data_IF_515163532832
#
_entry.id   IF_515163532832
#
_cell.length_a   1.000
_cell.length_b   1.000
_cell.length_c   1.000
_cell.angle_alpha   90.00
_cell.angle_beta   90.00
_cell.angle_gamma   90.00
#
_symmetry.space_group_name_H-M   'P 1'
#
loop_
_entity.id
_entity.type
_entity.pdbx_description
1 polymer ?
#
# COMPACT_ATOMS: atom_id res chain seq x y z
N UNK A 1 -26.32 9.94 12.87
CA UNK A 1 -25.49 9.86 11.43
C UNK A 1 -24.74 8.58 11.22
N UNK A 2 -24.81 7.64 10.76
CA UNK A 2 -23.35 6.48 10.39
C UNK A 2 -23.11 7.23 8.84
N UNK A 3 -21.62 7.82 9.45
CA UNK A 3 -20.52 8.53 8.52
C UNK A 3 -20.66 6.93 7.78
N UNK A 4 -20.56 7.25 6.33
CA UNK A 4 -19.90 6.01 5.36
C UNK A 4 -18.60 5.74 5.91
N UNK A 5 -18.12 4.13 6.38
CA UNK A 5 -16.89 3.69 6.77
C UNK A 5 -15.59 4.29 5.97
N UNK A 6 -15.96 5.58 4.82
CA UNK A 6 -14.96 5.50 3.99
C UNK A 6 -14.55 6.87 3.32
N UNK A 7 -15.93 7.70 4.27
CA UNK A 7 -16.12 9.03 3.59
C UNK A 7 -14.70 10.21 3.65
N UNK A 8 -13.83 9.35 4.60
CA UNK A 8 -12.31 10.09 5.03
C UNK A 8 -11.22 9.96 3.31
N UNK A 9 -11.82 9.12 2.77
CA UNK A 9 -10.55 8.62 1.57
C UNK A 9 -10.72 9.91 0.22
N UNK A 10 -12.24 10.95 0.26
CA UNK A 10 -11.64 11.94 0.18
C UNK A 10 -10.95 13.34 0.17
N UNK A 11 -10.40 13.29 1.11
CA UNK A 11 -9.17 14.17 1.90
C UNK A 11 -8.09 13.85 0.66
N UNK A 12 -8.03 15.22 0.52
CA UNK A 12 -6.83 15.53 -0.52
C UNK A 12 -5.66 15.07 -0.20
N UNK A 13 -5.34 15.55 1.12
CA UNK A 13 -3.94 14.73 2.16
C UNK A 13 -3.81 13.29 2.18
N UNK A 14 -5.27 12.69 2.29
CA UNK A 14 -4.85 10.93 2.37
C UNK A 14 -5.00 10.99 0.74
N UNK A 15 -5.75 11.15 -0.06
CA UNK A 15 -5.59 11.08 -1.39
C UNK A 15 -3.84 11.34 -1.73
N UNK A 16 -3.53 12.39 -1.48
CA UNK A 16 -1.62 12.29 -1.98
C UNK A 16 -1.34 11.22 -1.14
N UNK A 17 -1.19 11.41 -0.02
CA UNK A 17 -0.32 9.67 0.68
C UNK A 17 -0.70 8.74 0.30
N UNK A 18 -1.80 8.17 -0.07
CA UNK A 18 -2.32 6.92 -0.62
C UNK A 18 -1.38 7.02 -2.20
N UNK A 19 -1.45 8.05 -3.69
CA UNK A 19 -0.97 7.96 -4.61
C UNK A 19 0.66 7.72 -4.19
N UNK A 20 1.23 7.99 -3.51
CA UNK A 20 2.42 8.66 -3.18
C UNK A 20 3.14 6.94 -2.72
N UNK A 21 2.61 6.55 -1.35
CA UNK A 21 2.57 5.53 -1.12
C UNK A 21 2.41 3.93 -1.69
N UNK A 22 1.68 4.36 -2.54
CA UNK A 22 0.94 2.96 -3.81
C UNK A 22 2.34 2.78 -4.78
N UNK A 23 2.55 4.29 -5.26
CA UNK A 23 3.36 4.07 -6.43
C UNK A 23 5.09 3.94 -5.78
N UNK A 24 5.25 3.93 -4.46
CA UNK A 24 6.67 3.52 -4.09
C UNK A 24 6.43 1.88 -3.73
N UNK A 25 5.50 1.55 -3.54
CA UNK A 25 5.57 -0.13 -3.06
C UNK A 25 5.47 -0.85 -5.05
N UNK A 26 5.00 -0.76 -5.59
CA UNK A 26 5.21 -1.38 -7.20
C UNK A 26 5.34 0.00 -8.31
N UNK A 27 6.30 0.21 -8.90
CA UNK A 27 6.11 1.25 -9.50
C UNK A 27 5.82 1.10 -10.88
N UNK A 28 4.81 2.22 -11.58
CA UNK A 28 4.19 1.93 -12.84
C UNK A 28 5.30 2.55 -13.54
N UNK A 29 5.68 1.14 -14.83
CA UNK A 29 6.53 1.49 -15.90
C UNK A 29 8.14 1.35 -15.66
N UNK A 30 8.26 0.93 -14.25
CA UNK A 30 9.70 -0.12 -13.92
C UNK A 30 9.29 -1.35 -13.28
N UNK A 31 9.63 -2.61 -13.44
CA UNK A 31 9.94 -3.77 -13.18
C UNK A 31 10.38 -3.77 -11.75
N UNK A 32 10.52 -4.35 -11.11
CA UNK A 32 10.74 -4.65 -9.70
C UNK A 32 12.34 -5.29 -10.22
N UNK A 33 13.38 -5.03 -9.79
CA UNK A 33 14.17 -6.03 -9.52
C UNK A 33 14.30 -7.36 -8.79
N UNK A 34 14.05 -8.01 -10.01
CA UNK A 34 13.78 -9.77 -9.19
C UNK A 34 12.60 -10.18 -10.10
N UNK A 35 13.15 -11.91 -10.67
CA UNK A 35 12.15 -12.42 -11.06
C UNK A 35 11.42 -13.45 -10.57
N UNK A 36 10.01 -14.05 -10.62
CA UNK A 36 9.41 -14.45 -9.87
C UNK A 36 9.21 -15.98 -11.09
N UNK A 37 9.65 -17.08 -10.41
CA UNK A 37 10.02 -18.55 -10.58
C UNK A 37 9.20 -19.40 -9.95
N UNK A 38 8.08 -20.45 -10.96
CA UNK A 38 7.75 -21.50 -10.17
C UNK A 38 8.30 -22.71 -10.06
N UNK A 39 8.28 -23.36 -9.03
CA UNK A 39 9.58 -24.65 -8.45
C UNK A 39 9.05 -25.62 -8.10
N UNK A 40 9.02 -26.89 -8.51
CA UNK A 40 9.67 -27.05 -9.77
C UNK A 40 8.84 -26.81 -11.24
N UNK A 41 9.72 -26.55 -12.32
CA UNK A 41 8.49 -25.33 -13.11
C UNK A 41 7.53 -26.56 -13.91
N UNK A 42 6.42 -25.79 -14.05
CA UNK A 42 5.24 -26.26 -13.98
C UNK A 42 4.49 -25.67 -15.14
N UNK A 43 4.66 -25.25 -16.69
CA UNK A 43 3.91 -24.80 -17.21
C UNK A 43 2.48 -24.99 -17.10
N UNK A 44 1.51 -26.06 -16.99
CA UNK A 44 0.07 -25.96 -17.35
C UNK A 44 -0.56 -25.37 -15.59
N UNK A 45 0.70 -25.05 -14.39
CA UNK A 45 0.22 -24.70 -13.27
C UNK A 45 0.81 -23.15 -13.62
N UNK A 46 1.40 -22.56 -13.84
CA UNK A 46 2.19 -21.40 -14.58
C UNK A 46 0.77 -20.46 -15.43
N UNK A 47 0.52 -21.95 -16.38
CA UNK A 47 -0.85 -20.55 -17.25
C UNK A 47 -2.10 -20.75 -16.40
N UNK A 48 -2.40 -21.79 -15.58
CA UNK A 48 -3.69 -21.73 -14.77
C UNK A 48 -3.26 -20.39 -14.06
N UNK A 49 -2.10 -19.95 -13.23
CA UNK A 49 -1.98 -19.07 -11.99
C UNK A 49 -1.95 -18.10 -13.06
N UNK A 50 -1.43 -17.36 -14.48
CA UNK A 50 -1.69 -16.26 -15.05
C UNK A 50 -3.05 -16.21 -15.57
N UNK A 51 -4.08 -16.90 -15.74
CA UNK A 51 -5.17 -16.85 -15.82
C UNK A 51 -6.03 -16.08 -14.59
N UNK A 52 -5.39 -16.79 -13.75
CA UNK A 52 -5.97 -16.74 -12.38
C UNK A 52 -5.45 -15.42 -12.03
N UNK A 53 -4.78 -14.37 -11.75
CA UNK A 53 -4.46 -13.69 -12.11
C UNK A 53 -4.51 -12.12 -13.15
N UNK A 54 -4.84 -12.85 -14.25
CA UNK A 54 -5.26 -12.05 -15.02
C UNK A 54 -7.09 -11.42 -14.82
N UNK A 55 -7.61 -10.46 -13.80
CA UNK A 55 -9.14 -10.53 -14.10
C UNK A 55 -9.67 -9.56 -15.54
N UNK A 56 -8.62 -9.22 -17.08
CA UNK A 56 -8.90 -7.70 -17.57
C UNK A 56 -8.52 -8.92 -19.28
N UNK A 57 -9.17 -8.70 -20.15
CA UNK A 57 -9.13 -8.90 -21.64
C UNK A 57 -8.14 -8.87 -22.57
N UNK A 58 -6.92 -8.32 -22.03
CA UNK A 58 -5.41 -8.67 -22.84
C UNK A 58 -4.90 -9.43 -22.26
N UNK A 59 -4.87 -10.94 -22.81
CA UNK A 59 -3.97 -12.25 -22.53
C UNK A 59 -2.91 -12.38 -23.16
N UNK A 60 -2.19 -11.09 -23.33
CA UNK A 60 -0.57 -10.89 -24.08
C UNK A 60 0.38 -10.89 -23.27
N UNK A 61 0.68 -11.18 -22.03
CA UNK A 61 1.83 -11.31 -20.75
C UNK A 61 1.47 -12.25 -20.18
N UNK A 62 2.79 -12.34 -20.07
CA UNK A 62 3.54 -13.69 -19.10
C UNK A 62 3.52 -13.65 -17.66
N UNK A 63 3.45 -14.46 -17.36
CA UNK A 63 3.13 -15.35 -15.40
C UNK A 63 3.79 -13.98 -14.46
N UNK A 64 4.78 -13.43 -14.79
CA UNK A 64 5.63 -12.74 -14.32
C UNK A 64 4.97 -11.00 -14.39
N UNK A 65 4.31 -11.06 -15.43
CA UNK A 65 3.49 -9.69 -15.89
C UNK A 65 2.16 -9.35 -14.63
N UNK A 66 1.39 -10.57 -14.82
CA UNK A 66 0.29 -10.99 -14.35
C UNK A 66 0.60 -11.21 -12.53
N UNK A 67 1.86 -11.25 -12.24
CA UNK A 67 2.19 -11.26 -11.14
C UNK A 67 2.07 -9.79 -10.30
N UNK A 68 2.93 -9.22 -10.93
CA UNK A 68 3.28 -7.74 -11.01
C UNK A 68 2.11 -6.53 -10.90
N UNK A 69 0.88 -7.20 -11.89
CA UNK A 69 -0.31 -6.53 -12.41
C UNK A 69 -1.77 -6.67 -10.68
N UNK A 70 -1.07 -7.92 -10.94
CA UNK A 70 -2.10 -8.31 -9.31
C UNK A 70 -1.31 -8.05 -8.00
N UNK A 71 -0.34 -7.65 -7.80
CA UNK A 71 0.46 -7.20 -6.79
C UNK A 71 0.18 -5.48 -6.51
N UNK A 72 0.33 -4.88 -7.42
CA UNK A 72 -0.31 -3.57 -7.89
C UNK A 72 -1.84 -3.57 -7.40
N UNK A 73 -1.96 -3.68 -7.70
CA UNK A 73 -3.88 -3.95 -7.32
C UNK A 73 -4.28 -4.65 -5.95
N UNK A 74 -3.50 -5.34 -5.73
CA UNK A 74 -3.32 -5.76 -3.94
C UNK A 74 -2.69 -4.34 -3.16
N UNK A 75 -1.84 -4.10 -3.68
CA UNK A 75 -1.16 -2.53 -3.23
C UNK A 75 -2.05 -1.49 -3.13
N UNK A 76 -2.27 -1.15 -4.01
CA UNK A 76 -3.63 -0.21 -4.01
C UNK A 76 -4.64 -0.60 -3.04
N UNK A 77 -5.36 -1.57 -2.95
CA UNK A 77 -6.13 -2.56 -2.27
C UNK A 77 -5.98 -2.15 -0.82
N UNK A 78 -4.68 -2.38 -0.49
CA UNK A 78 -3.78 -2.25 1.23
C UNK A 78 -3.78 -1.06 1.43
N UNK A 79 -2.75 -0.06 0.48
CA UNK A 79 -3.30 1.14 0.94
C UNK A 79 -4.15 1.96 1.31
N UNK A 80 -5.25 1.77 0.49
CA UNK A 80 -6.54 2.60 0.59
C UNK A 80 -7.28 2.14 1.58
N UNK A 81 -7.17 1.16 2.44
CA UNK A 81 -8.25 -0.35 2.99
C UNK A 81 -7.43 -0.74 4.19
N UNK A 82 -6.27 -0.81 3.86
CA UNK A 82 -5.28 -1.63 5.12
C UNK A 82 -5.22 -3.21 4.45
N UNK A 83 -6.34 -3.45 3.76
CA UNK A 83 -6.85 -4.99 3.43
C UNK A 83 -6.79 -5.32 2.05
N UNK A 84 -6.68 -6.47 2.15
CA UNK A 84 -7.58 -6.61 0.57
C UNK A 84 -7.59 -8.40 0.48
N UNK A 85 -8.21 -8.53 0.40
CA UNK A 85 -9.39 -10.17 0.84
C UNK A 85 -9.92 -10.82 -0.63
N UNK A 86 -9.46 -12.20 -1.16
CA UNK A 86 -9.49 -12.65 -2.11
C UNK A 86 -9.88 -14.08 -1.81
N UNK A 87 -11.34 -14.69 -2.39
CA UNK A 87 -11.81 -16.23 -2.39
C UNK A 87 -11.26 -16.53 -3.82
N UNK A 88 -10.64 -17.80 -3.29
CA UNK A 88 -9.96 -18.85 -4.33
C UNK A 88 -11.20 -19.89 -4.14
N UNK A 89 -11.33 -20.38 -5.33
CA UNK A 89 -12.76 -21.55 -6.05
C UNK A 89 -11.72 -22.34 -6.44
N UNK A 90 -12.14 -24.01 -6.83
CA UNK A 90 -12.05 -24.80 -7.81
C UNK A 90 -13.15 -25.04 -8.34
N UNK A 91 -13.09 -25.11 -9.66
CA UNK A 91 -14.59 -25.53 -10.78
C UNK A 91 -14.04 -27.03 -11.61
N UNK A 92 -13.91 -27.76 -10.89
CA UNK A 92 -13.27 -28.68 -11.59
C UNK A 92 -11.52 -28.41 -11.92
N UNK A 93 -11.13 -28.15 -13.41
CA UNK A 93 -10.08 -28.01 -13.81
C UNK A 93 -9.99 -26.56 -13.94
N UNK A 94 -10.78 -25.50 -13.24
CA UNK A 94 -10.56 -24.18 -13.49
C UNK A 94 -10.53 -23.73 -12.01
N UNK A 95 -9.22 -22.51 -12.26
CA UNK A 95 -9.20 -22.18 -10.60
C UNK A 95 -9.48 -20.78 -10.92
N UNK A 96 -10.49 -19.85 -9.91
CA UNK A 96 -10.93 -18.82 -10.00
C UNK A 96 -10.60 -18.04 -9.04
N UNK A 97 -9.99 -16.46 -8.83
CA UNK A 97 -9.94 -15.78 -7.29
C UNK A 97 -11.15 -14.61 -7.71
N UNK A 98 -11.88 -14.32 -6.46
CA UNK A 98 -12.80 -13.48 -6.58
C UNK A 98 -12.30 -12.66 -5.70
N UNK A 99 -12.32 -11.26 -5.67
CA UNK A 99 -12.01 -10.06 -5.02
C UNK A 99 -13.30 -10.01 -4.23
N UNK A 100 -12.78 -10.13 -2.87
CA UNK A 100 -14.23 -9.40 -1.98
C UNK A 100 -13.90 -7.88 -1.91
N UNK A 101 -15.15 -7.11 -2.18
CA UNK A 101 -15.00 -5.70 -2.21
C UNK A 101 -14.70 -4.85 -0.72
N UNK A 102 -13.43 -4.47 -0.48
CA UNK A 102 -13.43 -3.94 0.53
C UNK A 102 -14.39 -2.87 0.90
N UNK A 103 -14.76 -2.83 2.36
CA UNK A 103 -15.87 -1.96 2.53
C UNK A 103 -17.53 -2.64 2.70
N UNK A 104 -17.13 -3.86 2.26
CA UNK A 104 -18.26 -4.82 2.17
C UNK A 104 -18.02 -6.35 2.80
N UNK A 105 -16.83 -6.30 3.32
CA UNK A 105 -16.12 -7.25 4.16
C UNK A 105 -15.94 -7.48 6.10
N UNK A 106 -16.46 -8.31 6.65
CA UNK A 106 -16.15 -8.10 8.04
C UNK A 106 -15.26 -9.39 8.36
N UNK A 107 -13.81 -9.26 8.73
CA UNK A 107 -13.45 -10.19 9.16
C UNK A 107 -13.81 -10.34 10.36
N UNK A 108 -14.37 -11.55 11.10
CA UNK A 108 -13.96 -12.50 12.26
C UNK A 108 -13.48 -13.30 12.51
N UNK A 109 -12.97 -13.58 13.62
CA UNK A 109 -11.91 -15.18 13.83
C UNK A 109 -11.72 -16.28 12.96
N UNK A 110 -12.42 -16.64 12.81
CA UNK A 110 -12.24 -17.52 11.46
C UNK A 110 -13.28 -17.78 10.01
N UNK A 111 -14.06 -16.32 10.34
CA UNK A 111 -14.90 -16.15 9.11
C UNK A 111 -15.08 -14.69 8.44
N UNK A 112 -14.99 -14.79 7.02
CA UNK A 112 -15.22 -13.51 6.11
C UNK A 112 -16.40 -13.45 5.88
N UNK A 113 -17.40 -12.47 6.57
CA UNK A 113 -18.62 -12.11 5.93
C UNK A 113 -18.52 -10.93 4.94
N UNK A 114 -18.59 -11.13 3.92
CA UNK A 114 -19.15 -10.50 2.65
C UNK A 114 -20.85 -9.95 2.64
N UNK A 115 -21.00 -8.42 2.50
CA UNK A 115 -22.10 -8.27 2.06
C UNK A 115 -22.58 -7.97 0.29
N UNK A 116 -23.13 -8.77 0.02
CA UNK A 116 -23.41 -8.44 -1.28
C UNK A 116 -24.33 -7.16 -1.75
N UNK A 117 -24.65 -6.64 -3.30
CA UNK A 117 -25.23 -5.55 -3.79
C UNK A 117 -26.50 -5.69 -3.00
N UNK A 118 -27.32 -6.91 -2.95
CA UNK A 118 -28.54 -6.82 -2.62
C UNK A 118 -28.84 -6.35 -1.50
N UNK A 119 -27.81 -6.66 -0.60
CA UNK A 119 -28.27 -6.47 0.71
C UNK A 119 -27.84 -8.05 1.45
N UNK A 120 -27.78 -9.06 1.08
CA UNK A 120 -27.08 -10.11 1.38
C UNK A 120 -25.41 -10.78 2.22
N UNK A 121 -25.88 -11.18 3.30
CA UNK A 121 -24.40 -11.25 3.87
C UNK A 121 -24.65 -13.18 3.71
N UNK A 122 -23.17 -12.83 2.93
CA UNK A 122 -22.59 -14.92 2.93
C UNK A 122 -21.51 -14.21 3.77
N UNK A 123 -21.13 -15.79 4.14
CA UNK A 123 -20.29 -16.33 5.15
C UNK A 123 -19.42 -17.40 4.40
N UNK A 124 -17.95 -17.15 4.52
CA UNK A 124 -16.99 -17.92 4.17
C UNK A 124 -15.95 -18.09 5.03
N UNK A 125 -15.46 -19.30 4.95
CA UNK A 125 -14.36 -19.91 5.94
C UNK A 125 -13.20 -18.82 5.48
N UNK A 126 -12.20 -18.32 6.51
CA UNK A 126 -10.81 -17.69 5.82
C UNK A 126 -10.06 -18.39 5.56
N UNK A 127 -10.26 -20.05 6.05
CA UNK A 127 -9.32 -20.67 5.00
C UNK A 127 -9.21 -20.99 3.66
N UNK A 128 -10.74 -20.66 3.20
CA UNK A 128 -10.76 -20.41 1.53
C UNK A 128 -10.28 -19.21 0.99
N UNK A 129 -10.21 -18.26 2.06
CA UNK A 129 -9.61 -16.89 1.53
C UNK A 129 -8.34 -16.98 1.34
N UNK A 130 -7.73 -16.07 0.79
CA UNK A 130 -6.11 -15.33 0.59
C UNK A 130 -6.59 -13.78 1.42
N UNK A 131 -6.01 -13.63 2.38
CA UNK A 131 -6.15 -12.02 2.83
C UNK A 131 -4.56 -11.40 2.76
N UNK A 132 -4.75 -10.72 2.09
CA UNK A 132 -3.12 -9.37 2.44
C UNK A 132 -3.71 -8.46 3.50
N UNK A 133 -3.17 -8.57 4.37
CA UNK A 133 -2.82 -7.42 5.44
C UNK A 133 -1.61 -6.55 5.64
N UNK A 134 -1.88 -5.46 6.02
CA UNK A 134 -0.17 -4.57 6.53
C UNK A 134 0.63 -5.13 7.06
N UNK A 135 1.47 -5.20 6.83
CA UNK A 135 2.90 -5.34 7.71
C UNK A 135 2.64 -4.93 9.20
N UNK A 136 3.15 -5.74 10.10
CA UNK A 136 3.42 -5.44 11.59
C UNK A 136 4.68 -3.78 11.70
N UNK A 137 5.08 -3.68 10.66
CA UNK A 137 5.72 -2.58 10.46
C UNK A 137 5.05 -1.25 10.62
N UNK A 138 4.04 -1.12 10.16
CA UNK A 138 3.16 -0.35 9.23
C UNK A 138 1.68 -0.25 10.43
N UNK A 139 1.67 -1.30 11.60
CA UNK A 139 0.94 -1.85 12.57
C UNK A 139 -0.45 -1.78 11.20
N UNK A 140 -0.66 -3.49 11.84
CA UNK A 140 -2.14 -4.25 11.26
C UNK A 140 -3.20 -3.59 10.75
N UNK A 141 -4.40 -3.73 9.71
CA UNK A 141 -5.13 -2.87 9.47
C UNK A 141 -5.61 -1.99 10.06
N UNK A 142 -6.22 -2.32 11.53
CA UNK A 142 -6.99 -1.46 12.42
C UNK A 142 -5.98 0.09 12.94
N UNK A 143 -4.84 -0.16 13.27
CA UNK A 143 -3.77 1.11 13.32
C UNK A 143 -3.86 1.89 11.92
N UNK A 144 -3.26 1.31 10.56
CA UNK A 144 -3.23 1.41 10.07
C UNK A 144 -4.59 2.64 9.24
N UNK A 145 -6.00 1.45 9.48
CA UNK A 145 -7.01 2.80 9.43
C UNK A 145 -7.09 3.62 10.21
N UNK A 146 -6.65 3.75 11.57
CA UNK A 146 -6.81 4.37 12.90
C UNK A 146 -6.12 5.63 11.91
N UNK A 147 -4.52 5.62 11.34
CA UNK A 147 -3.98 6.58 11.26
C UNK A 147 -4.65 7.36 9.76
N UNK A 148 -5.19 6.17 8.41
CA UNK A 148 -6.10 7.08 7.48
C UNK A 148 -6.55 8.07 8.13
N UNK A 149 -7.89 8.01 8.94
CA UNK A 149 -8.80 8.39 10.01
C UNK A 149 -8.37 9.86 10.37
N UNK A 150 -7.60 9.56 11.13
CA UNK A 150 -6.08 10.95 11.50
C UNK A 150 -5.59 12.02 10.62
N UNK A 151 -5.52 11.60 9.36
CA UNK A 151 -5.00 12.19 8.60
C UNK A 151 -6.05 12.97 7.67
N UNK A 152 -7.13 12.32 7.74
CA UNK A 152 -8.26 12.85 6.88
C UNK A 152 -8.70 13.95 7.65
N UNK A 153 -9.00 13.94 9.29
CA UNK A 153 -9.54 14.51 10.31
C UNK A 153 -8.71 16.08 10.27
N UNK A 154 -7.12 15.67 10.00
CA UNK A 154 -6.47 17.15 9.97
C UNK A 154 -6.88 17.73 8.72
N UNK A 155 -6.85 17.05 7.68
CA UNK A 155 -7.30 17.73 6.46
C UNK A 155 -9.15 18.49 6.22
N UNK A 156 -9.64 18.14 7.02
CA UNK A 156 -11.39 18.46 7.29
C UNK A 156 -10.80 20.17 7.99
N UNK A 157 -9.74 19.97 8.81
CA UNK A 157 -9.57 21.31 9.51
C UNK A 157 -8.50 22.24 8.37
N UNK A 158 -7.92 21.84 7.52
CA UNK A 158 -7.60 22.83 6.39
C UNK A 158 -8.06 23.33 5.59
N UNK A 159 -7.90 24.85 5.25
CA UNK A 159 -8.44 25.78 4.78
C UNK A 159 -7.63 25.83 3.37
N UNK A 160 -8.38 25.43 2.23
CA UNK A 160 -7.50 25.89 1.19
C UNK A 160 -6.97 27.10 1.07
N UNK A 161 -5.73 27.35 0.26
CA UNK A 161 -5.49 28.84 -0.12
C UNK A 161 -6.32 29.93 -0.58
N UNK A 162 -7.60 29.31 -1.55
CA UNK A 162 -8.31 30.40 -1.95
C UNK A 162 -9.68 30.51 -0.88
N UNK A 163 -9.63 29.31 -0.09
CA UNK A 163 -10.72 29.98 1.28
C UNK A 163 -9.99 30.71 2.16
N UNK A 164 -8.84 30.81 2.51
CA UNK A 164 -7.77 31.48 3.28
C UNK A 164 -7.80 33.22 2.87
N UNK A 165 -7.85 32.84 1.29
CA UNK A 165 -8.12 34.59 0.98
C UNK A 165 -9.57 35.00 1.33
N UNK A 166 -10.36 34.45 1.24
CA UNK A 166 -11.52 34.99 1.57
C UNK A 166 -11.94 35.23 3.25
N UNK A 167 -11.31 34.05 3.78
CA UNK A 167 -12.02 34.32 5.32
C UNK A 167 -10.42 35.22 6.09
N UNK A 168 -9.43 35.70 5.19
CA UNK A 168 -9.04 36.76 5.88
C UNK A 168 -9.37 37.89 5.85
N UNK A 169 -10.58 38.31 4.55
CA UNK A 169 -11.47 39.28 4.60
C UNK A 169 -12.61 39.56 5.94
N UNK A 170 -13.00 38.42 6.30
CA UNK A 170 -13.89 37.81 6.91
C UNK A 170 -13.72 37.99 8.85
N UNK A 171 -12.23 37.62 8.76
CA UNK A 171 -11.87 37.27 10.70
C UNK A 171 -10.92 38.13 10.61
N UNK A 172 -10.72 39.31 11.02
CA UNK A 172 -9.71 39.89 10.84
C UNK A 172 -8.73 40.21 12.47
N UNK A 173 -9.42 38.96 12.72
CA UNK A 173 -8.06 38.64 14.02
C UNK A 173 -7.60 37.34 13.64
N UNK A 174 -8.07 36.42 13.07
CA UNK A 174 -8.03 34.86 12.92
C UNK A 174 -6.13 34.70 12.00
N UNK A 175 -5.38 34.52 12.79
CA UNK A 175 -4.22 34.09 12.19
C UNK A 175 -3.95 32.74 11.55
N UNK A 176 -4.85 32.65 9.97
CA UNK A 176 -4.89 31.64 9.04
C UNK A 176 -3.20 30.65 8.50
N UNK A 177 -2.07 31.79 8.78
CA UNK A 177 -0.87 31.61 8.29
C UNK A 177 -0.59 30.23 9.64
N UNK A 178 -0.72 30.88 11.18
CA UNK A 178 -0.23 29.88 12.28
C UNK A 178 -0.97 28.64 12.50
N UNK A 179 -2.46 28.88 12.13
CA UNK A 179 -3.42 27.68 11.91
C UNK A 179 -2.63 26.52 11.46
N UNK A 180 -2.51 27.08 9.73
CA UNK A 180 -2.08 26.11 8.83
C UNK A 180 -0.42 25.78 9.13
N UNK A 181 0.02 26.19 9.67
CA UNK A 181 1.67 25.49 10.62
C UNK A 181 1.10 24.81 11.27
N UNK A 182 0.11 24.99 11.97
CA UNK A 182 -0.23 23.85 13.45
C UNK A 182 -0.49 23.03 12.25
N UNK A 183 -1.18 23.05 11.51
CA UNK A 183 -1.92 21.41 11.12
C UNK A 183 -0.99 20.83 10.14
N UNK A 184 0.16 21.53 9.69
CA UNK A 184 1.54 20.60 9.27
C UNK A 184 1.85 20.74 10.05
N UNK A 185 2.50 20.42 10.96
CA UNK A 185 3.25 20.11 12.19
C UNK A 185 2.29 18.87 12.73
N UNK A 186 1.24 18.88 13.24
CA UNK A 186 0.76 17.81 13.36
C UNK A 186 0.28 17.03 12.20
N UNK A 187 0.34 16.90 11.15
CA UNK A 187 0.83 15.86 9.97
C UNK A 187 1.99 15.36 10.39
N UNK A 188 3.17 16.19 10.35
CA UNK A 188 3.99 16.08 10.25
C UNK A 188 4.81 14.52 11.40
N UNK A 189 3.73 14.99 12.52
CA UNK A 189 3.72 13.42 14.11
C UNK A 189 2.94 12.74 14.00
N UNK A 190 1.41 13.07 13.12
CA UNK A 190 1.00 11.72 12.54
C UNK A 190 2.40 10.62 11.45
N UNK A 191 2.56 11.50 10.77
CA UNK A 191 3.00 10.37 9.18
C UNK A 191 4.36 9.96 9.64
N UNK A 192 5.06 10.53 10.86
CA UNK A 192 6.90 10.40 11.44
C UNK A 192 6.87 8.80 11.37
N UNK A 193 5.91 8.09 12.13
CA UNK A 193 6.11 6.25 11.92
C UNK A 193 6.67 5.95 10.29
N UNK A 194 5.55 6.05 9.57
CA UNK A 194 5.79 5.87 7.90
C UNK A 194 6.82 7.07 7.38
N UNK A 195 7.01 7.90 7.54
CA UNK A 195 8.18 8.65 7.19
C UNK A 195 7.70 9.41 5.95
N UNK A 196 6.22 9.31 5.62
CA UNK A 196 5.68 10.14 4.54
C UNK A 196 5.85 11.40 4.73
N UNK A 197 6.23 12.38 3.61
CA UNK A 197 6.64 13.96 3.60
C UNK A 197 5.52 14.02 2.78
N UNK A 198 4.58 15.03 3.89
CA UNK A 198 3.44 15.50 3.19
C UNK A 198 3.77 16.70 1.59
N UNK A 199 3.06 16.54 1.13
CA UNK A 199 3.34 17.56 -0.24
C UNK A 199 2.76 18.95 0.40
N UNK A 200 3.57 19.90 0.70
CA UNK A 200 3.62 21.34 1.56
C UNK A 200 3.12 22.25 0.84
N UNK A 201 2.02 22.70 0.76
CA UNK A 201 1.68 24.06 -0.07
C UNK A 201 2.13 25.35 0.20
N UNK A 202 2.62 25.97 1.53
CA UNK A 202 3.65 27.10 1.70
C UNK A 202 4.93 27.12 2.01
N UNK A 203 5.48 26.07 0.94
CA UNK A 203 6.86 25.91 1.07
C UNK A 203 8.08 25.64 2.19
N UNK A 204 7.12 25.15 3.26
CA UNK A 204 7.94 24.12 3.98
C UNK A 204 9.27 23.84 3.96
N UNK A 205 9.21 23.50 2.84
CA UNK A 205 11.17 22.94 2.77
C UNK A 205 11.99 23.88 3.06
N UNK A 206 11.78 25.15 3.47
CA UNK A 206 12.83 25.94 4.32
C UNK A 206 12.92 25.58 5.76
N UNK A 207 12.02 24.94 6.32
CA UNK A 207 11.89 24.79 7.93
C UNK A 207 12.57 23.47 8.29
N UNK A 208 12.79 22.30 7.70
CA UNK A 208 13.08 21.40 7.35
C UNK A 208 14.57 21.08 7.11
N UNK A 209 15.65 20.82 8.42
CA UNK A 209 16.88 20.39 7.80
C UNK A 209 17.39 19.60 6.53
N UNK A 210 17.98 19.28 6.03
CA UNK A 210 17.82 18.08 4.87
C UNK A 210 18.03 16.79 5.46
N UNK A 211 19.17 17.14 6.08
CA UNK A 211 19.37 15.38 7.16
C UNK A 211 17.95 14.99 7.56
N UNK A 212 17.21 15.46 8.62
CA UNK A 212 15.85 15.48 8.60
C UNK A 212 14.96 15.05 7.45
N UNK A 213 14.83 15.25 6.21
CA UNK A 213 14.36 15.18 5.05
C UNK A 213 14.65 14.06 4.19
N UNK A 214 16.01 13.29 4.38
CA UNK A 214 16.23 12.33 3.82
C UNK A 214 16.20 11.41 4.83
N UNK A 215 16.23 11.35 5.73
CA UNK A 215 16.07 10.44 6.84
C UNK A 215 14.67 9.85 6.93
N UNK A 216 13.40 10.69 6.72
CA UNK A 216 12.07 10.50 6.82
C UNK A 216 11.63 9.62 5.17
N UNK A 217 12.60 10.57 4.01
CA UNK A 217 12.58 9.97 2.95
C UNK A 217 13.49 8.07 2.66
N UNK A 218 13.84 7.97 3.67
CA UNK A 218 14.68 6.39 3.45
C UNK A 218 13.59 5.93 4.35
N UNK A 219 13.34 5.86 5.67
CA UNK A 219 12.15 5.98 6.25
C UNK A 219 10.73 5.00 5.34
N UNK A 220 10.03 6.55 4.50
CA UNK A 220 9.24 5.65 3.21
C UNK A 220 9.22 5.20 2.51
N UNK A 221 9.97 5.07 1.98
CA UNK A 221 11.10 4.16 1.11
C UNK A 221 10.74 2.39 1.70
N UNK A 222 11.66 2.75 2.90
CA UNK A 222 11.47 1.09 3.78
C UNK A 222 10.03 0.69 4.15
N UNK A 223 9.37 1.70 4.74
CA UNK A 223 7.89 1.31 4.63
C UNK A 223 7.33 0.99 3.57
N UNK A 224 7.11 1.22 2.54
CA UNK A 224 6.58 0.56 1.35
C UNK A 224 7.45 -0.69 0.85
N UNK A 225 8.78 -0.95 1.18
CA UNK A 225 9.40 -2.12 1.26
C UNK A 225 8.94 -3.32 1.81
N UNK A 226 8.43 -2.72 3.39
CA UNK A 226 7.70 -3.82 3.64
C UNK A 226 6.68 -4.46 3.22
N UNK A 227 5.80 -3.44 3.05
CA UNK A 227 4.46 -3.68 2.19
C UNK A 227 4.42 -4.77 1.02
N UNK A 228 5.58 -4.23 0.39
CA UNK A 228 6.14 -5.19 -1.08
C UNK A 228 6.46 -6.19 -0.85
N UNK A 229 7.16 -6.52 0.89
CA UNK A 229 7.32 -7.97 0.58
C UNK A 229 6.54 -8.79 1.50
N UNK A 230 5.79 -8.40 1.98
CA UNK A 230 4.00 -8.82 2.71
C UNK A 230 3.81 -9.24 1.46
N UNK A 231 3.36 -8.47 0.40
CA UNK A 231 2.36 -8.91 -0.91
C UNK A 231 3.09 -9.88 -1.39
N UNK A 232 4.42 -9.70 -1.43
CA UNK A 232 4.80 -11.19 -2.06
C UNK A 232 4.81 -12.54 -1.03
N UNK A 233 5.29 -12.25 0.16
CA UNK A 233 5.27 -13.28 0.77
C UNK A 233 3.53 -14.11 0.54
N UNK A 234 2.33 -13.07 0.59
CA UNK A 234 1.43 -13.97 0.68
C UNK A 234 0.96 -13.74 -0.86
N UNK A 235 1.41 -13.74 -1.59
CA UNK A 235 1.69 -14.64 -3.15
C UNK A 235 2.16 -15.57 -3.34
N UNK A 236 3.05 -16.30 -2.35
CA UNK A 236 3.41 -17.43 -2.42
C UNK A 236 2.80 -18.42 -1.79
N UNK A 237 2.37 -17.77 -0.71
CA UNK A 237 1.27 -18.62 -0.14
C UNK A 237 0.18 -19.51 -0.73
N UNK A 238 -0.32 -18.38 -1.57
CA UNK A 238 -1.30 -17.74 -2.47
C UNK A 238 -1.21 -19.35 -3.89
N UNK A 239 -0.25 -19.25 -4.22
CA UNK A 239 0.04 -20.07 -5.26
C UNK A 239 0.90 -21.98 -4.53
N UNK A 240 1.02 -21.73 -3.11
CA UNK A 240 1.20 -22.79 -2.57
C UNK A 240 -0.82 -23.57 -2.59
N UNK A 241 -1.20 -22.71 -2.21
CA UNK A 241 -2.59 -23.05 -1.75
C UNK A 241 -3.24 -23.32 -2.76
N UNK A 242 -3.01 -22.66 -4.41
CA UNK A 242 -3.75 -23.20 -5.47
C UNK A 242 -3.04 -24.59 -6.17
N UNK A 243 -1.70 -24.57 -6.01
CA UNK A 243 -1.33 -25.87 -6.44
C UNK A 243 -1.68 -26.43 -5.69
N UNK A 244 -1.68 -26.81 -4.30
CA UNK A 244 -2.92 -27.96 -3.28
C UNK A 244 -4.01 -28.27 -3.91
N UNK A 245 -4.99 -27.26 -4.55
CA UNK A 245 -6.72 -27.18 -5.02
C UNK A 245 -6.11 -27.73 -6.17
N UNK A 246 -4.94 -27.74 -7.26
CA UNK A 246 -4.99 -28.58 -8.24
C UNK A 246 -4.22 -29.72 -7.89
N UNK A 247 -3.93 -29.80 -7.00
CA UNK A 247 -2.83 -31.37 -6.77
C UNK A 247 -1.72 -31.53 -7.31
N UNK A 248 -1.05 -30.17 -7.78
CA UNK A 248 0.28 -29.86 -8.16
C UNK A 248 1.70 -29.63 -6.99
N UNK A 249 2.40 -30.35 -7.03
CA UNK A 249 3.00 -29.77 -5.97
C UNK A 249 4.45 -28.60 -6.75
N UNK A 250 4.21 -27.56 -6.39
CA UNK A 250 4.69 -26.17 -6.74
C UNK A 250 4.70 -24.94 -5.67
N UNK A 251 5.60 -24.05 -5.46
CA UNK A 251 6.14 -22.88 -4.77
C UNK A 251 6.49 -22.43 -6.07
N UNK A 252 6.12 -20.70 -5.60
CA UNK A 252 6.84 -19.43 -6.23
C UNK A 252 7.87 -18.85 -5.06
N UNK A 253 9.11 -18.65 -6.25
CA UNK A 253 10.08 -18.12 -5.44
C UNK A 253 10.48 -17.07 -6.56
N UNK A 254 10.63 -15.75 -5.53
CA UNK A 254 11.02 -14.43 -6.22
C UNK A 254 12.50 -14.54 -6.04
N UNK A 255 13.53 -14.45 -7.02
CA UNK A 255 14.89 -14.53 -6.75
C UNK A 255 14.93 -12.65 -7.15
N UNK A 256 15.61 -12.06 -5.90
CA UNK A 256 15.86 -10.66 -5.82
C UNK A 256 16.90 -10.47 -4.96
N UNK A 257 17.65 -9.63 -5.02
CA UNK A 257 18.43 -8.82 -3.81
C UNK A 257 17.60 -8.09 -3.33
N UNK A 258 17.73 -8.39 -1.64
CA UNK A 258 16.87 -7.93 -0.95
C UNK A 258 17.26 -6.56 -0.34
N UNK A 259 16.37 -5.85 -1.10
CA UNK A 259 16.25 -4.50 -1.14
C UNK A 259 16.26 -3.92 0.60
N UNK A 260 15.64 -4.65 1.25
CA UNK A 260 15.44 -4.13 2.81
C UNK A 260 16.72 -3.41 3.33
N UNK A 261 17.73 -4.56 3.52
CA UNK A 261 18.89 -4.91 3.63
C UNK A 261 19.75 -3.36 3.28
N UNK A 262 19.95 -3.18 1.49
CA UNK A 262 20.24 -2.16 1.30
C UNK A 262 19.78 -0.98 2.13
N UNK A 263 18.66 -0.68 1.73
CA UNK A 263 17.90 0.51 2.77
C UNK A 263 18.33 0.34 4.21
N UNK A 264 18.22 -0.15 4.79
CA UNK A 264 19.55 -0.28 6.15
C UNK A 264 20.46 0.09 6.53
N UNK A 265 21.22 -0.44 5.60
CA UNK A 265 23.05 -0.16 5.36
C UNK A 265 22.56 1.51 4.95
N UNK A 266 22.22 1.92 4.32
CA UNK A 266 21.72 3.85 3.81
C UNK A 266 21.54 4.28 4.92
N UNK A 267 20.09 3.92 5.96
CA UNK A 267 20.16 4.43 7.04
C UNK A 267 21.20 4.61 7.90
N UNK A 268 21.98 3.60 7.87
CA UNK A 268 23.36 3.57 9.20
C UNK A 268 24.02 4.28 8.77
N UNK A 269 24.27 4.35 7.21
CA UNK A 269 25.62 5.47 6.65
C UNK A 269 25.15 6.93 7.25
N UNK A 270 23.58 7.22 6.20
CA UNK A 270 23.30 8.67 6.38
C UNK A 270 23.40 8.81 7.91
N UNK A 271 22.63 8.44 9.29
CA UNK A 271 22.92 8.80 10.33
C UNK A 271 24.07 8.83 11.05
N UNK A 272 24.93 8.13 9.99
CA UNK A 272 26.80 8.26 11.27
C UNK A 272 27.50 9.35 10.14
N UNK A 273 27.15 9.87 9.16
CA UNK A 273 26.89 11.41 8.22
C UNK A 273 28.07 10.68 7.52
N UNK A 274 28.29 9.40 7.10
CA UNK A 274 28.82 8.79 5.75
C UNK A 274 28.39 8.64 4.59
N UNK A 275 27.22 8.86 4.26
CA UNK A 275 26.72 8.88 3.23
C UNK A 275 26.72 10.06 2.75
N UNK A 276 27.18 10.43 1.44
CA UNK A 276 26.72 12.26 0.91
C UNK A 276 25.49 12.09 -0.10
N UNK A 277 24.86 13.18 0.14
CA UNK A 277 23.43 13.58 -0.88
C UNK A 277 23.71 13.46 -2.09
N UNK A 278 25.26 13.46 -2.75
CA UNK A 278 24.79 13.21 -4.00
C UNK A 278 24.67 11.54 -4.62
N UNK A 279 25.06 10.58 -3.43
CA UNK A 279 25.15 9.31 -3.45
C UNK A 279 23.41 8.82 -3.30
N UNK A 280 23.41 9.57 -1.93
CA UNK A 280 21.37 9.27 -1.97
C UNK A 280 20.42 9.61 -3.03
N UNK A 281 20.56 10.51 -4.07
CA UNK A 281 19.92 10.53 -5.31
C UNK A 281 19.84 9.85 -5.96
N UNK A 282 21.60 9.64 -6.06
CA UNK A 282 21.51 8.25 -6.90
C UNK A 282 21.00 7.15 -6.59
N UNK A 283 20.58 6.77 -5.50
CA UNK A 283 20.70 5.37 -5.00
C UNK A 283 18.84 5.27 -4.81
N UNK A 284 18.02 6.78 -4.45
CA UNK A 284 16.79 6.42 -4.59
C UNK A 284 15.99 6.28 -6.04
N UNK A 285 17.05 6.50 -7.28
CA UNK A 285 16.39 6.79 -8.46
C UNK A 285 16.66 5.11 -8.89
N UNK A 286 17.33 4.05 -8.34
CA UNK A 286 18.00 2.87 -8.69
C UNK A 286 16.90 1.65 -7.91
N UNK A 287 16.31 2.31 -6.70
CA UNK A 287 15.40 1.47 -5.73
C UNK A 287 13.89 1.40 -5.95
#
# INVERSE_FOLDING_TARGET
MKTNSDDYLHSATVHMFLEDFSNGIIPYGHRPSGTFVVKPRNEAFEKIMRDVLHSERYSRYGLQDSIIDFARKVSYSLVRYGIAIFRMISFGDELKLIYLENGRVRLKRNSVHYIMDNGTEEEYNIKECVVFDMPPEVGSYKKYNSFLRNLSFLNTEQVGSMGLLQMQGQLQHYDFTMHQMILEDESWKLTRYIGYHHRSYLGYHNRSFEFYRYSRCLRFKKTQLHVRNQIYRCLQEMFVKAANLTGVNCELEMQTVDPLKIIDHLENEWNNGRLSFKSLIRISLEL
#
